data_IF_300358474832
#
_entry.id   IF_300358474832
#
_cell.length_a   1.000
_cell.length_b   1.000
_cell.length_c   1.000
_cell.angle_alpha   90.00
_cell.angle_beta   90.00
_cell.angle_gamma   90.00
#
_symmetry.space_group_name_H-M   'P 1'
#
loop_
_entity.id
_entity.type
_entity.pdbx_description
1 polymer ?
#
# COMPACT_ATOMS: atom_id res chain seq x y z
N UNK A 1 -6.74 -7.04 20.14
CA UNK A 1 -6.46 -6.61 18.58
C UNK A 1 -5.43 -4.77 18.06
N UNK A 2 -4.66 -4.72 18.41
CA UNK A 2 -3.74 -3.56 18.09
C UNK A 2 -4.61 -2.91 16.54
N UNK A 3 -4.52 -1.66 16.58
CA UNK A 3 -5.06 -0.98 15.94
C UNK A 3 -4.25 -1.07 14.05
N UNK A 4 -3.00 -0.87 14.45
CA UNK A 4 -1.92 -1.09 13.41
C UNK A 4 -1.96 -2.42 12.29
N UNK A 5 -2.45 -3.45 13.38
CA UNK A 5 -2.75 -4.83 12.33
C UNK A 5 -4.32 -4.80 11.70
N UNK A 6 -5.43 -4.13 12.95
CA UNK A 6 -6.23 -3.92 11.58
C UNK A 6 -6.33 -3.26 10.63
N UNK A 7 -6.16 -2.10 10.77
CA UNK A 7 -5.23 -1.50 9.45
C UNK A 7 -5.00 -2.58 8.18
N UNK A 8 -3.67 -3.03 8.62
CA UNK A 8 -2.75 -4.24 7.71
C UNK A 8 -3.91 -4.98 7.23
N UNK A 9 -4.72 -5.92 8.17
CA UNK A 9 -5.79 -6.92 7.77
C UNK A 9 -6.94 -6.61 6.53
N UNK A 10 -7.40 -5.17 7.07
CA UNK A 10 -7.89 -4.46 6.34
C UNK A 10 -7.52 -4.20 4.45
N UNK A 11 -6.24 -3.68 4.54
CA UNK A 11 -5.70 -3.17 3.55
C UNK A 11 -5.61 -5.15 2.72
N UNK A 12 -4.78 -5.54 3.18
CA UNK A 12 -5.25 -7.02 2.94
C UNK A 12 -6.37 -7.65 1.99
N UNK A 13 -7.86 -7.38 2.66
CA UNK A 13 -8.98 -7.65 2.33
C UNK A 13 -9.04 -7.01 0.75
N UNK A 14 -8.84 -5.74 0.93
CA UNK A 14 -8.71 -4.74 -0.15
C UNK A 14 -7.96 -4.87 -1.23
N UNK A 15 -6.94 -5.66 -0.94
CA UNK A 15 -6.00 -5.72 -2.27
C UNK A 15 -6.68 -7.16 -2.47
N UNK A 16 -6.94 -7.80 -2.22
CA UNK A 16 -7.03 -8.97 -2.20
C UNK A 16 -8.51 -9.59 -2.71
N UNK A 17 -9.33 -8.63 -2.88
CA UNK A 17 -10.70 -8.32 -3.50
C UNK A 17 -10.91 -7.59 -4.71
N UNK A 18 -11.74 -8.45 -5.71
CA UNK A 18 -11.97 -7.81 -7.29
C UNK A 18 -12.56 -6.13 -6.97
N UNK A 19 -12.59 -5.45 -5.93
CA UNK A 19 -13.26 -4.48 -5.27
C UNK A 19 -11.95 -3.22 -6.07
N UNK A 20 -10.80 -3.79 -5.89
CA UNK A 20 -9.74 -3.00 -6.59
C UNK A 20 -9.22 -2.61 -7.79
N UNK A 21 -9.53 -1.51 -8.14
CA UNK A 21 -8.71 -1.13 -9.72
C UNK A 21 -7.80 -0.14 -9.54
N UNK A 22 -6.74 -0.47 -10.12
CA UNK A 22 -5.40 0.37 -9.81
C UNK A 22 -5.10 0.89 -11.02
N UNK A 23 -4.83 2.07 -10.77
CA UNK A 23 -4.44 2.66 -12.19
C UNK A 23 -3.07 3.77 -11.89
N UNK A 24 -2.28 3.13 -13.13
CA UNK A 24 -1.22 3.42 -12.96
C UNK A 24 -1.32 5.13 -14.22
N UNK A 25 -1.78 4.91 -14.88
CA UNK A 25 -1.86 6.19 -16.03
C UNK A 25 -2.90 6.88 -16.24
N UNK A 26 -3.30 8.43 -16.84
CA UNK A 26 -3.84 8.96 -16.68
C UNK A 26 -4.52 8.58 -18.03
N UNK A 27 -5.74 9.21 -18.07
CA UNK A 27 -6.13 9.34 -19.51
C UNK A 27 -5.72 9.30 -20.65
N UNK A 28 -5.15 10.54 -20.47
CA UNK A 28 -3.90 11.01 -21.88
C UNK A 28 -2.77 9.96 -22.31
N UNK A 29 -2.46 8.81 -21.49
CA UNK A 29 -1.80 7.88 -21.51
C UNK A 29 -0.38 8.20 -20.54
N UNK A 30 -0.38 9.33 -19.62
CA UNK A 30 0.43 9.76 -19.16
C UNK A 30 1.01 9.22 -17.65
N UNK A 31 2.11 8.47 -17.00
CA UNK A 31 2.01 7.87 -15.94
C UNK A 31 1.83 8.78 -14.84
N UNK A 32 1.54 8.58 -13.81
CA UNK A 32 1.23 9.07 -12.50
C UNK A 32 2.42 8.83 -11.47
N UNK A 33 2.80 9.77 -10.90
CA UNK A 33 3.95 9.94 -10.22
C UNK A 33 3.94 8.65 -8.50
N UNK A 34 2.77 8.04 -9.24
CA UNK A 34 2.21 6.89 -7.84
C UNK A 34 1.70 5.74 -8.62
N UNK A 35 0.54 5.27 -7.73
CA UNK A 35 -0.64 4.75 -8.25
C UNK A 35 -2.22 5.54 -7.80
N UNK A 36 -3.15 5.15 -8.67
CA UNK A 36 -4.50 5.27 -7.50
C UNK A 36 -5.54 4.41 -7.53
N UNK A 37 -5.72 4.22 -6.31
CA UNK A 37 -6.39 3.17 -6.33
C UNK A 37 -8.18 3.83 -6.06
N UNK A 38 -9.29 2.76 -6.87
CA UNK A 38 -10.69 2.84 -7.02
C UNK A 38 -11.07 1.81 -6.43
N UNK A 39 -12.26 1.92 -5.59
CA UNK A 39 -12.90 1.31 -4.60
C UNK A 39 -14.16 0.84 -4.95
N UNK A 40 -14.98 0.13 -5.47
CA UNK A 40 -16.39 0.05 -6.02
C UNK A 40 -17.17 -0.23 -4.37
N UNK A 41 -17.95 0.92 -4.22
CA UNK A 41 -18.76 0.69 -3.29
C UNK A 41 -19.41 -0.68 -2.53
N UNK A 42 -20.35 -1.05 -3.47
CA UNK A 42 -21.08 -2.59 -3.76
C UNK A 42 -20.08 -3.71 -3.68
N UNK A 43 -18.40 -3.57 -4.06
CA UNK A 43 -18.03 -4.42 -3.75
C UNK A 43 -17.11 -4.26 -2.47
N UNK A 44 -16.57 -2.86 -2.09
CA UNK A 44 -16.08 -3.04 -0.91
C UNK A 44 -17.21 -3.60 0.20
N UNK A 45 -18.64 -3.65 0.20
CA UNK A 45 -19.61 -4.04 0.78
C UNK A 45 -19.82 -5.56 1.05
N UNK A 46 -18.88 -6.49 0.17
CA UNK A 46 -18.57 -7.68 -0.28
C UNK A 46 -16.81 -7.80 0.25
N UNK A 47 -16.48 -6.88 0.32
CA UNK A 47 -14.83 -7.59 -0.22
C UNK A 47 -14.26 -8.67 1.41
N UNK A 48 -15.43 -8.39 2.28
CA UNK A 48 -14.96 -9.32 3.91
C UNK A 48 -15.62 -11.16 3.33
N UNK A 49 -16.36 -10.25 2.72
CA UNK A 49 -17.55 -12.03 2.57
C UNK A 49 -16.19 -13.43 2.45
N UNK A 50 -16.27 -14.49 2.51
CA UNK A 50 -15.59 -15.42 3.07
C UNK A 50 -14.06 -15.18 3.16
N UNK A 51 -14.08 -14.87 4.07
CA UNK A 51 -12.73 -14.26 4.85
C UNK A 51 -12.98 -14.86 6.68
N UNK A 52 -12.03 -15.10 7.20
CA UNK A 52 -12.14 -15.62 8.43
C UNK A 52 -11.14 -15.00 9.22
N UNK A 53 -11.13 -14.55 10.86
CA UNK A 53 -10.40 -14.30 12.05
C UNK A 53 -10.34 -15.58 12.58
N UNK A 54 -9.16 -16.16 13.16
CA UNK A 54 -9.06 -16.84 13.86
C UNK A 54 -7.53 -16.58 15.01
N UNK A 55 -8.20 -16.36 16.31
CA UNK A 55 -7.24 -16.06 17.58
C UNK A 55 -7.25 -17.56 17.75
N UNK A 56 -5.54 -17.30 18.68
CA UNK A 56 -4.80 -18.59 19.50
C UNK A 56 -5.58 -17.84 20.68
N UNK A 57 -5.01 -19.72 21.41
CA UNK A 57 -6.25 -19.83 22.35
C UNK A 57 -5.65 -19.48 23.87
N UNK A 58 -3.56 -19.79 23.47
CA UNK A 58 -2.66 -19.64 24.24
C UNK A 58 -2.12 -18.35 24.83
N UNK A 59 -2.10 -17.27 22.93
CA UNK A 59 -1.38 -16.34 23.04
C UNK A 59 -2.65 -15.30 22.28
N UNK A 60 -3.43 -14.50 23.11
CA UNK A 60 -4.26 -13.90 23.05
C UNK A 60 -4.44 -12.48 22.18
N UNK A 61 -3.33 -12.07 21.81
CA UNK A 61 -2.69 -11.07 21.17
C UNK A 61 -2.50 -11.60 19.49
N UNK A 62 -2.42 -12.64 19.30
CA UNK A 62 -1.91 -13.75 18.00
C UNK A 62 -3.56 -13.71 17.33
N UNK A 63 -3.11 -13.04 16.33
CA UNK A 63 -4.55 -13.40 15.15
C UNK A 63 -4.28 -13.80 13.57
N UNK A 64 -4.89 -14.45 13.05
CA UNK A 64 -4.35 -14.36 11.67
C UNK A 64 -6.35 -14.09 10.84
N UNK A 65 -5.83 -13.74 9.35
CA UNK A 65 -7.28 -13.50 9.11
C UNK A 65 -6.71 -13.81 7.41
N UNK A 66 -7.84 -14.70 6.47
CA UNK A 66 -7.13 -15.45 5.16
C UNK A 66 -8.73 -15.37 4.79
N UNK A 67 -9.02 -15.49 3.80
CA UNK A 67 -10.21 -15.88 2.97
C UNK A 67 -10.05 -17.20 2.59
N UNK A 68 -11.22 -18.07 2.73
CA UNK A 68 -11.64 -19.29 3.13
C UNK A 68 -11.73 -19.65 1.91
N UNK A 69 -11.97 -19.00 0.82
CA UNK A 69 -12.54 -19.77 -0.65
C UNK A 69 -11.04 -19.52 -1.40
N UNK A 70 -9.97 -19.10 -0.63
CA UNK A 70 -8.55 -19.26 -1.22
C UNK A 70 -7.96 -19.81 -0.62
N UNK A 71 -8.32 -20.16 0.16
CA UNK A 71 -7.39 -21.31 0.97
C UNK A 71 -8.73 -22.30 2.02
N UNK A 72 -9.44 -23.34 1.16
CA UNK A 72 -10.76 -23.91 1.82
C UNK A 72 -9.70 -24.85 3.12
N UNK A 73 -8.46 -25.32 3.17
CA UNK A 73 -8.24 -26.39 3.97
C UNK A 73 -7.66 -25.50 5.35
N UNK A 74 -7.31 -24.50 5.28
CA UNK A 74 -6.48 -23.51 6.33
C UNK A 74 -7.59 -23.17 7.75
N UNK A 75 -8.60 -23.47 7.45
CA UNK A 75 -9.32 -23.29 8.30
C UNK A 75 -9.75 -24.56 9.81
N UNK A 76 -9.59 -25.84 8.73
CA UNK A 76 -9.95 -26.75 9.47
C UNK A 76 -8.30 -26.99 10.54
N UNK A 77 -7.06 -26.27 9.45
CA UNK A 77 -5.86 -26.58 10.31
C UNK A 77 -5.64 -25.94 12.08
N UNK A 78 -6.40 -24.79 11.76
CA UNK A 78 -6.36 -23.86 12.60
C UNK A 78 -7.92 -24.33 13.61
N UNK A 79 -8.88 -25.09 13.30
CA UNK A 79 -9.58 -25.36 13.92
C UNK A 79 -8.63 -26.99 14.56
N UNK A 80 -8.13 -27.97 13.88
CA UNK A 80 -7.78 -28.84 14.56
C UNK A 80 -6.55 -28.34 15.49
N UNK A 81 -5.71 -26.88 15.87
CA UNK A 81 -4.91 -26.27 16.62
C UNK A 81 -5.78 -26.16 17.77
N UNK A 82 -7.39 -25.85 17.87
CA UNK A 82 -7.65 -25.57 18.71
C UNK A 82 -7.88 -23.99 19.13
N UNK A 83 -7.86 -23.29 17.37
CA UNK A 83 -7.80 -21.82 17.62
C UNK A 83 -9.51 -21.96 17.40
N UNK A 84 -9.65 -20.22 18.43
CA UNK A 84 -10.98 -19.47 18.32
C UNK A 84 -11.21 -18.93 17.29
N UNK A 85 -12.72 -19.49 16.34
CA UNK A 85 -13.05 -18.69 15.24
C UNK A 85 -13.99 -17.09 15.90
N UNK A 86 -13.61 -16.30 15.66
CA UNK A 86 -14.01 -14.93 15.92
C UNK A 86 -14.80 -14.21 14.46
N UNK A 87 -15.46 -13.43 15.04
CA UNK A 87 -16.33 -13.01 13.75
C UNK A 87 -15.07 -11.72 13.05
N UNK A 88 -15.05 -11.97 11.62
CA UNK A 88 -14.90 -10.92 11.01
C UNK A 88 -15.85 -9.51 11.07
N UNK A 89 -16.48 -9.01 11.53
CA UNK A 89 -17.54 -7.84 11.82
C UNK A 89 -16.92 -6.92 11.83
N UNK A 90 -15.94 -6.86 12.68
CA UNK A 90 -15.62 -5.42 13.04
C UNK A 90 -14.58 -5.31 12.15
N UNK A 91 -13.87 -6.01 11.32
CA UNK A 91 -12.69 -5.60 10.20
C UNK A 91 -13.66 -5.16 9.22
N UNK A 92 -15.12 -6.08 8.68
CA UNK A 92 -15.64 -5.74 7.49
C UNK A 92 -16.86 -4.49 7.55
N UNK A 93 -17.08 -4.54 9.44
CA UNK A 93 -17.53 -2.91 9.08
C UNK A 93 -16.51 -1.61 8.87
N UNK A 94 -15.46 -1.49 9.10
CA UNK A 94 -14.37 -0.51 8.84
C UNK A 94 -14.36 -0.68 7.43
N UNK A 95 -14.54 -1.64 6.50
CA UNK A 95 -14.48 -1.51 5.36
C UNK A 95 -15.57 -1.00 4.03
N UNK A 96 -16.70 -1.50 4.86
CA UNK A 96 -18.54 -0.95 4.73
C UNK A 96 -18.37 0.21 5.10
N UNK A 97 -18.45 0.85 5.84
CA UNK A 97 -18.31 2.14 6.32
C UNK A 97 -17.46 2.89 6.07
N UNK A 98 -18.45 4.22 5.21
CA UNK A 98 -17.35 5.13 4.16
C UNK A 98 -16.59 6.34 5.15
N UNK A 99 -17.33 6.38 6.56
CA UNK A 99 -16.57 7.13 7.21
C UNK A 99 -15.00 6.46 7.64
N UNK A 100 -15.27 5.27 8.51
CA UNK A 100 -13.99 4.33 8.81
C UNK A 100 -13.41 3.96 7.86
N UNK A 101 -13.78 3.92 6.34
CA UNK A 101 -13.04 3.66 5.42
C UNK A 101 -12.22 4.57 5.02
N UNK A 102 -12.81 5.56 5.28
CA UNK A 102 -11.85 6.95 4.92
C UNK A 102 -10.55 7.45 5.81
N UNK A 103 -11.17 6.80 6.84
CA UNK A 103 -9.91 6.65 8.24
C UNK A 103 -8.98 6.14 8.44
N UNK A 104 -9.58 5.04 7.65
CA UNK A 104 -8.50 3.71 7.60
C UNK A 104 -7.17 4.03 6.64
N UNK A 105 -8.17 4.91 5.27
CA UNK A 105 -7.24 5.10 3.92
C UNK A 105 -6.43 6.26 4.47
N UNK A 106 -6.85 7.24 5.05
CA UNK A 106 -5.99 7.86 5.44
C UNK A 106 -4.93 7.50 6.46
N UNK A 107 -5.11 6.77 7.80
CA UNK A 107 -3.74 5.65 8.20
C UNK A 107 -3.08 5.05 8.13
N UNK A 108 -3.83 4.49 6.54
CA UNK A 108 -2.64 4.12 5.24
C UNK A 108 -1.95 4.55 4.66
N UNK A 109 -1.77 6.31 4.36
CA UNK A 109 -1.00 7.11 3.85
C UNK A 109 -1.97 7.17 2.47
N UNK A 110 -3.17 7.07 2.26
CA UNK A 110 -3.82 7.49 0.80
C UNK A 110 -4.58 8.92 1.22
N UNK A 111 -4.91 9.63 0.31
CA UNK A 111 -5.68 10.36 -0.09
C UNK A 111 -6.65 10.80 -0.87
N UNK A 112 -7.77 11.01 -0.56
CA UNK A 112 -9.29 11.30 -1.34
C UNK A 112 -8.83 12.14 -2.45
N UNK A 113 -8.96 11.93 -3.59
CA UNK A 113 -9.12 12.92 -4.87
C UNK A 113 -10.48 12.61 -5.53
N UNK A 114 -10.97 13.95 -5.96
CA UNK A 114 -12.26 13.68 -6.95
C UNK A 114 -11.23 14.35 -8.15
N UNK A 115 -11.55 13.49 -9.33
CA UNK A 115 -10.92 14.49 -10.58
C UNK A 115 -11.39 13.40 -11.79
N UNK A 116 -11.30 13.91 -13.19
CA UNK A 116 -11.59 13.83 -14.23
C UNK A 116 -10.35 13.29 -15.05
N UNK A 117 -9.07 13.68 -14.17
CA UNK A 117 -7.90 13.37 -14.83
C UNK A 117 -7.09 11.87 -15.39
N UNK A 118 -7.89 10.67 -14.35
CA UNK A 118 -7.51 9.54 -14.66
C UNK A 118 -8.86 8.54 -15.86
N UNK A 119 -10.16 8.43 -15.24
CA UNK A 119 -10.62 7.77 -16.48
C UNK A 119 -11.73 9.06 -17.50
N UNK A 120 -11.42 10.14 -17.44
CA UNK A 120 -12.17 10.72 -17.99
C UNK A 120 -13.66 11.57 -17.24
N UNK A 121 -14.08 10.56 -16.52
CA UNK A 121 -15.37 10.70 -15.24
C UNK A 121 -14.51 11.22 -13.92
N UNK A 122 -15.58 12.05 -13.29
CA UNK A 122 -15.57 12.85 -12.43
C UNK A 122 -15.72 11.81 -10.95
N UNK A 123 -15.35 10.97 -10.84
CA UNK A 123 -14.61 9.99 -9.97
C UNK A 123 -14.03 10.34 -9.13
N UNK A 124 -14.08 9.32 -7.49
CA UNK A 124 -13.21 9.83 -6.43
C UNK A 124 -12.26 8.29 -6.56
N UNK A 125 -11.09 8.72 -6.26
CA UNK A 125 -9.69 7.96 -6.33
C UNK A 125 -9.39 8.42 -4.55
N UNK A 126 -8.39 7.13 -4.80
CA UNK A 126 -7.14 6.85 -3.31
C UNK A 126 -6.10 7.27 -3.90
N UNK A 127 -5.48 8.38 -3.69
CA UNK A 127 -3.87 8.51 -4.39
C UNK A 127 -2.54 8.05 -2.82
N UNK A 128 -2.19 7.33 -3.31
CA UNK A 128 -1.17 7.31 -1.97
C UNK A 128 -0.48 8.20 -2.01
N UNK A 129 -0.22 8.93 -0.74
CA UNK A 129 0.58 10.07 -0.33
C UNK A 129 1.29 9.56 1.14
N UNK A 130 2.29 8.82 1.27
CA UNK A 130 3.14 8.38 2.17
C UNK A 130 3.27 10.22 2.74
N UNK A 131 2.41 10.66 3.59
CA UNK A 131 3.06 11.45 4.70
C UNK A 131 2.52 11.06 6.15
N UNK A 132 3.87 11.09 6.68
CA UNK A 132 3.73 10.94 8.31
C UNK A 132 2.56 11.79 9.14
N UNK A 133 2.37 10.64 10.14
CA UNK A 133 1.52 11.40 11.44
C UNK A 133 1.76 12.38 11.30
N UNK A 134 0.83 13.11 11.17
CA UNK A 134 0.23 14.18 11.83
C UNK A 134 -1.54 14.74 11.94
N UNK A 135 -1.55 13.60 12.23
CA UNK A 135 -3.39 13.88 12.23
C UNK A 135 -3.01 14.43 14.22
N UNK A 136 -3.19 15.35 14.26
CA UNK A 136 -3.65 16.28 15.35
C UNK A 136 -4.67 17.06 15.27
N UNK A 137 -5.63 16.69 15.95
CA UNK A 137 -6.92 16.77 16.04
C UNK A 137 -7.78 18.00 16.33
N UNK A 138 -7.33 19.03 15.67
CA UNK A 138 -7.83 20.36 15.94
C UNK A 138 -8.06 21.48 15.14
N UNK A 139 -7.88 20.85 13.80
CA UNK A 139 -8.89 22.06 12.88
C UNK A 139 -9.98 21.13 11.95
N UNK A 140 -11.18 21.02 12.67
CA UNK A 140 -12.41 21.42 12.15
C UNK A 140 -12.49 22.76 11.30
N UNK A 141 -12.72 22.84 10.07
CA UNK A 141 -12.48 24.42 9.34
C UNK A 141 -11.04 24.10 8.14
N UNK A 142 -10.88 24.22 7.30
CA UNK A 142 -10.60 24.84 6.38
C UNK A 142 -10.53 23.91 5.69
N UNK A 143 -11.32 24.35 4.09
CA UNK A 143 -11.87 23.57 3.25
C UNK A 143 -10.96 24.33 2.07
N UNK A 144 -9.76 23.91 1.68
CA UNK A 144 -9.41 25.11 0.30
C UNK A 144 -9.12 23.85 -0.41
N UNK A 145 -9.00 23.71 -1.70
CA UNK A 145 -8.57 24.56 -2.85
C UNK A 145 -7.66 24.54 -2.96
N UNK A 146 -7.21 23.60 -4.07
CA UNK A 146 -5.86 23.15 -4.90
C UNK A 146 -5.05 24.32 -5.35
N UNK A 147 -3.90 23.69 -5.89
CA UNK A 147 -2.31 24.42 -6.90
C UNK A 147 -1.54 25.17 -5.69
N UNK A 148 -0.04 24.76 -6.17
CA UNK A 148 0.77 24.87 -5.39
C UNK A 148 1.18 26.10 -4.94
N UNK A 149 2.38 26.25 -3.87
CA UNK A 149 2.97 27.19 -3.70
C UNK A 149 4.36 26.83 -4.21
N UNK A 150 4.94 28.47 -4.71
CA UNK A 150 6.39 28.42 -4.73
C UNK A 150 7.44 28.76 -3.99
N UNK A 151 8.34 28.47 -3.85
CA UNK A 151 9.28 28.49 -2.43
C UNK A 151 9.39 27.94 -1.16
N UNK A 152 10.42 27.26 -1.10
CA UNK A 152 10.88 26.01 -0.14
C UNK A 152 11.20 26.32 0.75
N UNK A 153 11.21 25.97 2.20
CA UNK A 153 11.70 25.98 3.58
C UNK A 153 11.52 24.60 4.01
N UNK A 154 12.79 24.34 4.97
CA UNK A 154 13.39 23.04 5.09
C UNK A 154 12.94 21.82 5.64
N UNK A 155 13.27 20.90 4.89
CA UNK A 155 12.93 19.63 5.68
C UNK A 155 13.56 19.06 6.33
N UNK A 156 12.88 18.54 7.37
CA UNK A 156 13.32 17.24 8.67
C UNK A 156 12.74 15.88 8.42
N UNK A 157 14.09 15.44 7.64
CA UNK A 157 14.81 13.95 7.44
C UNK A 157 13.28 12.61 7.79
N UNK A 158 12.87 12.70 6.26
CA UNK A 158 12.46 11.69 5.69
C UNK A 158 13.62 11.14 5.37
N UNK A 159 14.17 10.07 5.86
CA UNK A 159 15.31 8.66 5.35
C UNK A 159 14.68 7.75 4.31
N UNK A 160 14.89 8.19 2.82
CA UNK A 160 14.51 7.34 1.76
C UNK A 160 14.75 5.76 2.27
N UNK A 161 14.15 4.88 1.57
CA UNK A 161 14.37 3.74 1.59
C UNK A 161 14.02 2.78 0.27
N UNK A 162 14.80 1.80 -0.09
CA UNK A 162 14.59 1.24 -1.04
C UNK A 162 14.26 -0.51 -1.25
N UNK A 163 13.14 -0.87 -1.34
CA UNK A 163 12.99 -2.03 -1.52
C UNK A 163 13.42 -3.22 -2.69
N UNK A 164 14.08 -4.10 -2.15
CA UNK A 164 14.51 -4.80 -3.30
C UNK A 164 14.79 -6.03 -3.50
N UNK A 165 14.83 -6.92 -4.36
CA UNK A 165 14.51 -8.81 -4.47
C UNK A 165 15.89 -8.93 -5.16
N UNK A 166 16.10 -10.15 -5.30
CA UNK A 166 16.88 -10.88 -6.09
C UNK A 166 16.52 -11.70 -7.14
N UNK A 167 15.23 -12.36 -7.20
CA UNK A 167 14.00 -12.67 -7.79
C UNK A 167 13.54 -11.84 -8.51
N UNK A 168 12.53 -12.04 -9.35
CA UNK A 168 11.61 -11.63 -10.17
C UNK A 168 10.10 -11.37 -9.06
N UNK A 169 9.65 -10.21 -9.00
CA UNK A 169 8.26 -9.69 -8.65
C UNK A 169 7.59 -8.91 -9.46
N UNK A 170 6.35 -8.70 -9.24
CA UNK A 170 5.79 -8.23 -9.46
C UNK A 170 5.77 -6.66 -9.11
N UNK A 171 5.90 -5.83 -10.07
CA UNK A 171 5.84 -4.38 -9.94
C UNK A 171 7.55 -3.48 -10.16
N UNK A 172 8.58 -4.67 -9.70
CA UNK A 172 9.81 -4.66 -9.62
C UNK A 172 10.68 -4.68 -10.78
N UNK A 173 11.72 -3.45 -11.19
CA UNK A 173 11.84 -3.50 -12.38
C UNK A 173 13.42 -4.13 -12.35
N UNK A 174 14.28 -5.11 -12.96
CA UNK A 174 15.30 -5.47 -13.06
C UNK A 174 16.50 -4.22 -13.69
N UNK A 175 16.86 -3.35 -12.21
CA UNK A 175 18.06 -2.66 -12.64
C UNK A 175 19.59 -3.03 -12.09
N UNK A 176 20.59 -2.63 -13.15
CA UNK A 176 22.15 -2.35 -12.01
C UNK A 176 21.57 -1.26 -10.93
N UNK A 177 22.61 -1.49 -9.65
CA UNK A 177 22.51 -1.09 -8.41
C UNK A 177 23.76 -1.36 -7.98
N UNK A 178 24.73 -0.97 -7.46
CA UNK A 178 25.80 -0.46 -7.07
C UNK A 178 26.65 -1.52 -7.41
N UNK A 179 26.76 -2.05 -8.27
CA UNK A 179 27.49 -3.15 -9.18
C UNK A 179 26.70 -4.60 -9.35
N UNK A 180 25.46 -4.74 -8.59
CA UNK A 180 24.81 -5.88 -9.13
C UNK A 180 23.19 -5.43 -9.77
N UNK A 181 22.75 -6.64 -10.47
CA UNK A 181 21.73 -6.60 -11.03
C UNK A 181 20.30 -7.26 -10.01
N UNK A 182 19.57 -6.21 -9.70
CA UNK A 182 18.17 -6.16 -8.04
C UNK A 182 17.35 -5.71 -9.31
N UNK A 183 16.28 -6.73 -9.02
CA UNK A 183 14.79 -6.54 -8.86
C UNK A 183 14.99 -5.23 -7.85
N UNK A 184 14.28 -4.14 -8.02
CA UNK A 184 14.19 -2.78 -7.27
C UNK A 184 13.05 -2.50 -7.45
N UNK A 185 11.86 -2.13 -6.73
CA UNK A 185 10.90 -1.77 -6.33
C UNK A 185 10.71 -0.61 -7.95
N UNK A 186 10.01 -0.18 -8.46
CA UNK A 186 9.88 0.83 -9.90
C UNK A 186 9.88 2.00 -9.63
N UNK A 187 8.82 2.93 -8.06
CA UNK A 187 8.74 3.64 -7.69
C UNK A 187 9.66 4.19 -6.50
N UNK A 188 10.67 3.47 -6.22
CA UNK A 188 11.54 3.14 -5.51
C UNK A 188 13.18 3.79 -6.28
N UNK A 189 13.11 3.34 -7.28
CA UNK A 189 14.25 3.60 -8.13
C UNK A 189 14.68 5.19 -8.57
N UNK A 190 13.61 6.41 -7.90
CA UNK A 190 13.47 7.53 -7.85
C UNK A 190 14.47 8.05 -6.75
N UNK A 191 14.67 7.13 -5.95
CA UNK A 191 15.51 7.75 -4.29
C UNK A 191 16.68 7.27 -4.97
N UNK A 192 16.91 5.89 -5.61
CA UNK A 192 18.86 6.03 -6.37
C UNK A 192 19.26 6.78 -7.03
N UNK A 193 20.59 7.23 -6.60
CA UNK A 193 21.03 8.36 -7.21
C UNK A 193 21.66 7.55 -8.54
N UNK A 194 21.11 8.03 -10.08
CA UNK A 194 22.18 8.12 -11.31
C UNK A 194 23.40 7.83 -11.43
N UNK A 195 24.24 7.01 -11.54
CA UNK A 195 25.66 6.54 -11.78
C UNK A 195 26.03 5.62 -12.47
N UNK A 196 26.96 5.84 -13.35
CA UNK A 196 28.33 5.32 -13.99
C UNK A 196 28.68 4.21 -13.47
N UNK A 197 28.20 2.78 -13.54
CA UNK A 197 28.59 1.86 -13.11
C UNK A 197 29.48 0.92 -14.07
N UNK A 198 30.16 0.21 -13.79
CA UNK A 198 30.79 -1.49 -14.25
C UNK A 198 29.78 -2.46 -13.56
N UNK A 199 29.65 -3.03 -14.69
CA UNK A 199 29.23 -4.61 -14.99
C UNK A 199 29.82 -5.32 -16.13
N UNK A 200 30.20 -6.84 -15.47
CA UNK A 200 31.20 -7.51 -16.40
C UNK A 200 31.90 -6.65 -17.55
N UNK A 201 32.46 -5.61 -17.20
CA UNK A 201 33.17 -5.12 -17.90
C UNK A 201 32.64 -3.89 -18.76
N UNK A 202 31.74 -3.68 -18.90
CA UNK A 202 30.91 -2.56 -19.70
C UNK A 202 30.95 -1.59 -18.36
N UNK A 203 30.33 -0.65 -19.32
CA UNK A 203 30.08 1.12 -18.35
C UNK A 203 29.07 0.94 -18.92
N UNK A 204 27.86 1.21 -17.88
CA UNK A 204 26.36 1.35 -18.08
C UNK A 204 25.83 2.44 -17.16
N UNK A 205 24.61 3.01 -17.48
CA UNK A 205 24.27 3.82 -16.96
C UNK A 205 23.01 2.92 -15.46
N UNK A 206 24.09 2.82 -14.35
CA UNK A 206 22.81 2.77 -13.44
C UNK A 206 22.34 3.25 -12.10
N UNK A 207 22.33 2.98 -10.71
CA UNK A 207 22.21 3.56 -9.65
C UNK A 207 22.77 3.01 -8.72
N UNK A 208 23.19 3.59 -7.71
CA UNK A 208 23.79 3.68 -5.96
C UNK A 208 22.37 4.13 -5.21
N UNK A 209 22.83 2.89 -4.38
CA UNK A 209 21.91 3.30 -3.50
C UNK A 209 22.67 3.98 -1.97
N UNK A 210 24.27 4.79 -2.20
CA UNK A 210 24.77 5.04 -1.36
C UNK A 210 23.85 6.17 -0.92
N UNK A 211 23.49 5.81 0.77
CA UNK A 211 22.86 7.01 1.53
C UNK A 211 21.35 6.53 1.87
N UNK A 212 20.80 5.53 1.26
CA UNK A 212 19.57 5.13 1.23
C UNK A 212 19.71 3.55 2.07
N UNK A 213 18.64 3.38 3.12
CA UNK A 213 18.45 2.05 3.21
C UNK A 213 17.68 1.16 2.51
N UNK A 214 18.49 0.51 1.64
CA UNK A 214 17.97 -1.23 1.12
C UNK A 214 17.27 -1.99 2.06
N UNK A 215 16.28 -2.57 1.53
CA UNK A 215 15.29 -3.58 1.95
C UNK A 215 15.18 -4.84 1.07
N UNK A 216 15.74 -6.02 1.29
CA UNK A 216 16.14 -7.10 0.82
C UNK A 216 14.71 -8.11 1.04
N UNK A 217 13.53 -8.19 0.26
CA UNK A 217 12.60 -8.87 0.01
C UNK A 217 12.99 -10.07 -0.70
N UNK A 218 13.02 -11.17 0.24
CA UNK A 218 13.53 -12.78 0.41
C UNK A 218 12.62 -13.36 -0.85
#
# INVERSE_FOLDING_TARGET
MHQHKIDDYCLNILTNSSSRTIFEQRKDGKPLTTFALQFSVSERKKAADGWALYRNPVQPDKYTVFDTKRYPGLASVYERKGWDRESIDYVASIIINDAEFSRLMGRLGYIKIRTRKITGKKETFWLYRSHAREFDDRRKKQRDKGVCPEVTAPHKAFKPFVQASEHERFGFKRIPVDGKWLHVYADHIRFLTKKRIRIDGRQLTGYTAKNISMEMLG
#
